data_IF_495169050657
#
_entry.id   IF_495169050657
#
_cell.length_a   1.000
_cell.length_b   1.000
_cell.length_c   1.000
_cell.angle_alpha   90.00
_cell.angle_beta   90.00
_cell.angle_gamma   90.00
#
_symmetry.space_group_name_H-M   'P 1'
#
loop_
_entity.id
_entity.type
_entity.pdbx_description
1 polymer ?
#
# COMPACT_ATOMS: atom_id res chain seq x y z
N UNK A 1 34.37 6.62 2.87
CA UNK A 1 33.91 7.68 2.67
C UNK A 1 32.40 7.82 2.04
N UNK A 2 31.28 8.68 2.52
CA UNK A 2 30.14 8.49 2.97
C UNK A 2 29.61 8.73 1.46
N UNK A 3 29.15 7.75 0.73
CA UNK A 3 27.96 7.79 -0.46
C UNK A 3 26.92 8.47 0.37
N UNK A 4 26.73 9.77 -0.11
CA UNK A 4 25.56 10.71 -0.05
C UNK A 4 24.52 9.58 -0.71
N UNK A 5 23.84 9.22 0.27
CA UNK A 5 22.18 8.79 -0.37
C UNK A 5 21.66 9.86 -1.05
N UNK A 6 21.37 9.23 -2.80
CA UNK A 6 20.90 9.48 -3.46
C UNK A 6 19.69 9.08 -3.78
N UNK A 7 19.02 9.55 -3.20
CA UNK A 7 17.18 9.91 -3.08
C UNK A 7 16.88 9.76 -4.35
N UNK A 8 16.80 9.31 -5.17
CA UNK A 8 16.55 9.33 -6.71
C UNK A 8 15.64 8.25 -6.81
N UNK A 9 14.49 7.80 -7.46
CA UNK A 9 13.92 6.72 -7.61
C UNK A 9 14.45 6.11 -8.45
N UNK A 10 15.21 5.23 -8.04
CA UNK A 10 16.04 4.22 -9.40
C UNK A 10 17.65 3.97 -8.77
N UNK A 11 17.95 4.31 -7.80
CA UNK A 11 19.39 4.24 -7.33
C UNK A 11 19.43 2.77 -6.41
N UNK A 12 20.67 2.43 -6.69
CA UNK A 12 21.11 1.48 -5.97
C UNK A 12 21.16 1.62 -4.44
N UNK A 13 20.87 2.67 -3.92
CA UNK A 13 20.85 3.25 -2.73
C UNK A 13 20.51 2.40 -1.49
N UNK A 14 21.04 2.12 -0.89
CA UNK A 14 20.76 1.68 0.17
C UNK A 14 19.71 1.92 1.06
N UNK A 15 18.22 1.20 0.75
CA UNK A 15 17.22 1.33 1.30
C UNK A 15 17.00 1.91 2.48
N UNK A 16 16.42 3.44 2.69
CA UNK A 16 16.27 4.08 3.76
C UNK A 16 14.46 3.23 4.53
N UNK A 17 14.41 2.37 4.09
CA UNK A 17 13.36 1.61 4.31
C UNK A 17 13.31 0.88 6.00
N UNK A 18 12.66 1.35 6.81
CA UNK A 18 12.70 0.95 8.37
C UNK A 18 11.70 0.26 9.04
N UNK A 19 11.57 -0.51 9.57
CA UNK A 19 10.63 -0.99 10.72
C UNK A 19 10.05 -1.86 10.23
N UNK A 20 8.81 -2.53 10.54
CA UNK A 20 8.36 -3.61 10.41
C UNK A 20 7.35 -3.48 8.62
N UNK A 21 7.32 -2.61 8.36
CA UNK A 21 6.36 -2.17 6.79
C UNK A 21 7.71 -1.72 6.23
N UNK A 22 9.14 -1.50 6.40
CA UNK A 22 9.83 -0.73 5.07
C UNK A 22 9.39 -0.11 4.34
N UNK A 23 9.03 0.98 5.18
CA UNK A 23 8.57 2.26 5.21
C UNK A 23 10.42 3.34 4.91
N UNK A 24 10.42 3.76 3.40
CA UNK A 24 11.43 4.78 3.48
C UNK A 24 10.86 6.02 4.05
N UNK A 25 12.16 6.91 4.81
CA UNK A 25 11.98 8.12 5.19
C UNK A 25 11.06 9.01 4.68
N UNK A 26 11.47 9.31 3.49
CA UNK A 26 10.59 9.94 2.50
C UNK A 26 8.82 9.64 2.34
N UNK A 27 8.63 8.53 2.43
CA UNK A 27 7.17 7.80 2.39
C UNK A 27 6.32 8.53 3.60
N UNK A 28 7.58 8.36 5.14
CA UNK A 28 6.91 8.36 6.28
C UNK A 28 6.80 9.86 6.29
N UNK A 29 7.61 10.74 6.12
CA UNK A 29 7.77 12.27 6.21
C UNK A 29 6.80 12.69 5.41
N UNK A 30 6.28 11.77 4.00
CA UNK A 30 5.14 12.73 3.53
C UNK A 30 3.73 12.63 4.10
N UNK A 31 4.10 11.46 4.95
CA UNK A 31 2.66 11.45 5.30
C UNK A 31 2.06 11.75 6.60
N UNK A 32 3.78 11.97 7.61
CA UNK A 32 3.03 12.95 8.89
C UNK A 32 3.05 14.55 8.65
N UNK A 33 3.63 14.77 7.21
CA UNK A 33 3.56 16.26 6.98
C UNK A 33 2.11 16.70 6.52
N UNK A 34 1.53 15.63 6.13
CA UNK A 34 -0.20 15.99 5.60
C UNK A 34 -1.17 15.37 6.45
N UNK A 35 -0.22 15.11 8.24
CA UNK A 35 -1.30 14.27 9.39
C UNK A 35 -1.81 15.87 9.80
N UNK A 36 -3.20 16.01 10.52
CA UNK A 36 -3.81 16.80 10.90
C UNK A 36 -3.90 16.94 12.50
N UNK A 37 -3.86 18.01 13.37
CA UNK A 37 -3.24 17.70 14.53
C UNK A 37 -4.83 17.17 15.30
N UNK A 38 -3.98 16.41 16.27
CA UNK A 38 -4.52 15.17 17.13
C UNK A 38 -4.31 14.14 16.10
N UNK A 39 -3.96 13.91 15.07
CA UNK A 39 -3.48 12.71 14.32
C UNK A 39 -2.42 11.77 14.72
N UNK A 40 -2.30 10.36 14.87
CA UNK A 40 -1.49 9.52 15.36
C UNK A 40 -0.11 9.89 14.49
N UNK A 41 0.26 10.59 13.88
CA UNK A 41 1.61 11.14 12.89
C UNK A 41 1.67 12.45 12.69
N UNK A 42 1.19 13.03 13.46
CA UNK A 42 1.07 14.63 13.71
C UNK A 42 2.29 14.93 14.87
N UNK A 43 3.36 15.55 13.71
CA UNK A 43 4.30 16.07 14.74
C UNK A 43 5.61 15.19 15.01
N UNK A 44 5.11 13.55 14.35
CA UNK A 44 6.17 12.54 14.19
C UNK A 44 7.25 12.73 13.16
N UNK A 45 8.41 12.21 13.73
CA UNK A 45 9.45 11.97 13.41
C UNK A 45 9.96 10.70 12.61
N UNK A 46 10.75 10.65 11.59
CA UNK A 46 11.15 9.17 11.15
C UNK A 46 11.61 8.20 12.18
N UNK A 47 12.43 9.01 13.34
CA UNK A 47 13.08 8.43 14.24
C UNK A 47 11.97 8.01 15.20
N UNK A 48 11.10 8.27 15.59
CA UNK A 48 9.84 8.42 16.48
C UNK A 48 9.28 6.75 15.41
N UNK A 49 8.82 6.82 14.20
CA UNK A 49 8.84 5.76 13.66
C UNK A 49 9.68 4.67 13.85
N UNK A 50 11.03 4.83 13.75
CA UNK A 50 11.59 3.36 13.91
C UNK A 50 11.70 2.77 15.06
N UNK A 51 10.68 3.53 16.34
CA UNK A 51 11.21 3.11 17.48
C UNK A 51 10.01 2.53 17.87
N UNK A 52 9.01 3.18 17.32
CA UNK A 52 7.34 2.37 17.91
C UNK A 52 6.82 2.20 16.74
N UNK A 53 6.54 0.40 17.26
CA UNK A 53 5.64 -0.29 16.47
C UNK A 53 4.26 -0.04 16.36
N UNK A 54 3.26 0.89 17.22
CA UNK A 54 2.31 0.96 17.20
C UNK A 54 2.31 2.11 16.08
N UNK A 55 3.35 2.95 15.77
CA UNK A 55 3.59 4.37 15.14
C UNK A 55 3.35 3.66 14.00
N UNK A 56 4.62 2.63 13.62
CA UNK A 56 4.70 2.16 12.37
C UNK A 56 3.42 1.26 11.54
N UNK A 57 2.65 1.04 12.77
CA UNK A 57 1.12 0.47 12.36
C UNK A 57 -0.24 1.31 11.72
N UNK A 58 0.24 2.55 12.39
CA UNK A 58 -0.69 4.07 12.17
C UNK A 58 -0.29 4.21 10.99
N UNK A 59 1.17 4.23 10.65
CA UNK A 59 1.41 5.35 9.21
C UNK A 59 1.04 3.93 8.23
N UNK A 60 1.59 2.59 8.70
CA UNK A 60 0.57 1.97 6.87
C UNK A 60 -1.14 2.14 6.99
N UNK A 61 -1.40 2.19 8.37
CA UNK A 61 -3.33 2.73 8.24
C UNK A 61 -3.36 3.56 7.38
N UNK A 62 -2.74 4.44 7.74
CA UNK A 62 -2.91 5.67 7.18
C UNK A 62 -2.53 5.65 5.45
N UNK A 63 -1.30 5.16 5.28
CA UNK A 63 -1.07 5.12 3.31
C UNK A 63 -2.29 3.81 2.92
N UNK A 64 -2.50 2.97 3.46
CA UNK A 64 -3.62 1.98 2.98
C UNK A 64 -4.56 2.83 2.43
N UNK A 65 -5.29 3.76 3.48
CA UNK A 65 -6.43 4.28 3.37
C UNK A 65 -6.02 5.66 2.37
N UNK A 66 -5.24 6.26 2.43
CA UNK A 66 -4.98 7.14 1.00
C UNK A 66 -4.81 6.75 -0.45
N UNK A 67 -4.21 4.92 -0.60
CA UNK A 67 -4.40 4.44 -1.58
C UNK A 67 -5.41 3.57 -2.00
N UNK A 68 -6.31 3.59 -1.20
CA UNK A 68 -7.81 3.16 -1.73
C UNK A 68 -8.57 4.52 -1.97
N UNK A 69 -8.36 5.58 -1.25
CA UNK A 69 -9.12 6.41 -1.82
C UNK A 69 -8.79 7.26 -3.27
N UNK A 70 -7.57 7.23 -3.30
CA UNK A 70 -6.92 7.36 -4.57
C UNK A 70 -7.66 6.56 -5.76
N UNK A 71 -7.56 5.21 -5.88
CA UNK A 71 -8.05 4.41 -6.50
C UNK A 71 -9.58 4.50 -6.72
N UNK A 72 -10.47 4.55 -5.37
CA UNK A 72 -11.60 4.53 -5.87
C UNK A 72 -12.06 6.17 -6.53
N UNK A 73 -11.33 6.85 -6.22
CA UNK A 73 -11.71 8.66 -6.85
C UNK A 73 -11.24 8.41 -8.94
N UNK A 74 -10.94 7.58 -8.49
CA UNK A 74 -10.66 6.96 -10.25
C UNK A 74 -11.27 5.94 -10.85
N UNK A 75 -12.29 5.30 -10.41
CA UNK A 75 -13.32 4.51 -10.01
C UNK A 75 -12.28 2.98 -10.33
N UNK A 76 -11.43 2.80 -9.92
CA UNK A 76 -10.40 1.79 -9.97
C UNK A 76 -11.08 0.72 -8.99
N UNK A 77 -10.94 -0.74 -8.86
CA UNK A 77 -11.44 -1.78 -8.28
C UNK A 77 -10.09 -1.53 -6.94
N UNK A 78 -10.21 -1.82 -5.40
CA UNK A 78 -9.47 -1.83 -4.56
C UNK A 78 -9.25 -3.20 -3.82
N UNK A 79 -9.61 -4.31 -4.77
CA UNK A 79 -8.97 -5.47 -4.51
C UNK A 79 -7.48 -5.73 -3.82
N UNK A 80 -7.85 -6.95 -3.01
CA UNK A 80 -5.91 -7.01 -2.44
C UNK A 80 -4.65 -7.10 -3.26
N UNK A 81 -4.50 -7.26 -4.52
CA UNK A 81 -3.75 -6.99 -5.76
C UNK A 81 -3.83 -5.63 -6.14
N UNK A 82 -4.90 -5.11 -5.77
CA UNK A 82 -4.79 -2.91 -6.64
C UNK A 82 -4.11 -2.73 -5.31
N UNK A 83 -4.51 -2.99 -4.41
CA UNK A 83 -3.62 -2.11 -3.03
C UNK A 83 -2.18 -2.83 -2.64
N UNK A 84 -1.91 -3.97 -2.96
CA UNK A 84 -0.76 -4.04 -3.00
C UNK A 84 -0.17 -3.24 -4.18
N UNK A 85 -0.04 -3.68 -5.69
CA UNK A 85 0.62 -2.21 -6.49
C UNK A 85 0.61 -1.34 -6.42
N UNK A 86 -0.21 -0.26 -5.17
CA UNK A 86 -0.42 0.59 -4.64
C UNK A 86 0.65 1.10 -3.74
N UNK A 87 0.79 -0.07 -2.78
CA UNK A 87 1.94 -0.20 -2.07
C UNK A 87 3.11 -0.36 -2.68
N UNK A 88 3.46 -0.84 -3.50
CA UNK A 88 4.70 -1.04 -4.39
C UNK A 88 5.01 0.27 -5.18
N UNK A 89 4.13 0.38 -5.85
CA UNK A 89 4.39 1.75 -6.86
C UNK A 89 4.18 2.60 -6.47
N UNK A 90 3.55 3.07 -5.59
CA UNK A 90 2.35 3.96 -4.97
C UNK A 90 1.01 4.58 -5.30
N UNK A 91 0.10 5.17 -5.23
CA UNK A 91 -0.96 5.36 -5.41
C UNK A 91 -0.84 5.82 -6.77
N UNK A 92 -0.08 6.79 -7.79
CA UNK A 92 -0.01 6.89 -9.31
C UNK A 92 0.53 6.06 -9.92
N UNK A 93 1.24 5.68 -9.43
CA UNK A 93 1.92 4.38 -10.07
C UNK A 93 1.16 3.40 -10.53
N UNK A 94 0.22 2.80 -9.48
CA UNK A 94 -0.64 1.73 -9.47
C UNK A 94 -2.13 2.31 -10.49
N UNK A 95 -2.30 3.60 -10.29
CA UNK A 95 -2.94 4.39 -11.06
C UNK A 95 -3.17 3.88 -12.56
N UNK A 96 -1.63 4.42 -12.78
CA UNK A 96 -1.53 4.16 -14.17
C UNK A 96 -0.98 2.49 -14.44
N UNK A 97 -0.73 1.98 -14.02
CA UNK A 97 -0.79 0.49 -14.35
C UNK A 97 -2.10 -0.24 -14.38
N UNK A 98 -3.26 0.24 -13.84
CA UNK A 98 -4.71 -0.44 -14.22
C UNK A 98 -5.10 0.60 -14.52
N UNK A 99 -4.84 1.75 -15.16
CA UNK A 99 -6.07 1.91 -16.13
C UNK A 99 -5.05 1.94 -17.55
N UNK A 100 -3.68 1.55 -17.88
CA UNK A 100 -3.26 1.39 -19.34
C UNK A 100 -3.70 -0.28 -20.06
N UNK A 101 -3.47 -0.09 -21.21
CA UNK A 101 -3.80 -1.56 -21.98
C UNK A 101 -2.95 -2.28 -21.40
N UNK A 102 -3.55 -3.43 -21.08
CA UNK A 102 -3.23 -4.61 -20.47
C UNK A 102 -2.02 -5.06 -21.69
N UNK A 103 -1.91 -5.17 -22.86
CA UNK A 103 -1.32 -5.50 -23.73
C UNK A 103 -0.05 -4.65 -24.09
N UNK A 104 0.13 -3.33 -23.39
CA UNK A 104 1.12 -2.41 -23.22
C UNK A 104 2.00 -2.61 -22.78
N UNK A 105 3.97 -2.45 -22.72
CA UNK A 105 4.69 -2.62 -22.67
C UNK A 105 4.96 -2.77 -21.02
N UNK A 106 5.63 -3.51 -20.10
CA UNK A 106 5.39 -2.72 -18.39
C UNK A 106 6.23 -1.23 -18.81
N UNK A 107 7.11 -1.34 -19.35
CA UNK A 107 7.94 -0.05 -19.47
C UNK A 107 7.36 1.43 -20.07
N UNK A 108 5.81 1.48 -19.73
CA UNK A 108 4.52 2.00 -19.99
C UNK A 108 4.44 3.04 -18.88
N UNK A 109 4.66 2.10 -17.66
CA UNK A 109 4.03 2.08 -16.79
C UNK A 109 4.86 2.35 -15.29
N UNK A 110 6.17 1.64 -15.54
CA UNK A 110 7.40 1.30 -14.81
C UNK A 110 9.01 2.13 -15.36
N UNK A 111 9.37 2.81 -14.91
CA UNK A 111 10.69 3.09 -15.18
C UNK A 111 11.60 1.55 -15.29
N UNK A 112 12.61 2.02 -16.43
CA UNK A 112 13.57 1.16 -16.46
C UNK A 112 14.65 0.78 -14.73
N UNK A 113 14.94 1.83 -14.31
CA UNK A 113 15.06 1.49 -12.80
C UNK A 113 14.53 1.17 -11.85
N UNK A 114 13.19 1.02 -11.64
CA UNK A 114 11.88 -0.01 -10.91
C UNK A 114 12.50 -1.10 -11.37
N UNK A 115 12.45 -1.41 -12.44
CA UNK A 115 12.22 -2.57 -13.10
C UNK A 115 13.96 -3.65 -12.36
N UNK A 116 14.65 -2.27 -13.24
CA UNK A 116 16.22 -2.89 -12.49
C UNK A 116 16.64 -3.09 -11.01
N UNK A 117 15.63 -2.43 -9.88
CA UNK A 117 15.95 -2.42 -8.33
C UNK A 117 14.63 -3.95 -8.24
N UNK A 118 14.08 -4.27 -8.93
CA UNK A 118 13.48 -5.70 -8.38
C UNK A 118 13.57 -6.44 -9.82
N UNK A 119 14.55 -7.65 -9.08
CA UNK A 119 14.43 -8.38 -9.75
C UNK A 119 13.72 -9.82 -10.82
N UNK A 120 12.64 -9.74 -9.71
CA UNK A 120 11.58 -10.43 -9.89
C UNK A 120 10.28 -10.04 -10.97
N UNK A 121 10.42 -8.27 -11.33
CA UNK A 121 9.79 -8.37 -12.19
C UNK A 121 10.61 -8.38 -14.19
N UNK A 122 12.00 -9.11 -14.19
CA UNK A 122 12.59 -9.08 -15.17
C UNK A 122 11.83 -9.78 -16.18
N UNK A 123 11.40 -10.42 -15.82
CA UNK A 123 10.27 -11.64 -16.63
C UNK A 123 9.49 -11.05 -17.15
N UNK A 124 8.63 -10.05 -16.76
CA UNK A 124 7.29 -9.42 -16.65
C UNK A 124 7.42 -8.48 -18.12
N UNK A 125 6.48 -8.92 -19.20
CA UNK A 125 6.86 -7.59 -20.19
C UNK A 125 5.80 -6.60 -20.45
N UNK A 126 4.43 -7.13 -19.95
CA UNK A 126 3.51 -6.64 -20.01
C UNK A 126 2.55 -5.91 -18.91
N UNK A 127 1.90 -5.19 -18.71
CA UNK A 127 0.71 -4.51 -17.73
C UNK A 127 -0.11 -5.96 -17.26
N UNK A 128 -0.34 -6.41 -18.14
CA UNK A 128 -1.31 -7.63 -17.78
C UNK A 128 -0.23 -8.54 -16.80
N UNK A 129 1.27 -8.84 -17.36
CA UNK A 129 1.86 -9.77 -16.67
C UNK A 129 2.15 -8.67 -15.08
N UNK A 130 2.36 -7.60 -15.19
CA UNK A 130 2.43 -6.99 -13.90
C UNK A 130 1.14 -7.46 -12.87
N UNK A 131 0.18 -6.95 -13.56
CA UNK A 131 -1.39 -7.59 -12.71
C UNK A 131 -1.09 -8.85 -12.12
N UNK A 132 -1.19 -9.78 -12.58
CA UNK A 132 -1.13 -11.19 -12.43
C UNK A 132 -0.17 -11.70 -11.40
N UNK A 133 1.57 -10.66 -11.85
CA UNK A 133 2.43 -10.72 -10.40
C UNK A 133 1.49 -10.42 -9.28
N UNK A 134 1.01 -9.24 -8.80
CA UNK A 134 0.24 -8.56 -7.92
C UNK A 134 -0.57 -9.57 -7.07
N UNK A 135 -1.57 -10.23 -8.30
CA UNK A 135 -2.53 -11.38 -8.08
C UNK A 135 -1.35 -12.76 -7.22
N UNK A 136 -0.81 -13.04 -7.98
CA UNK A 136 0.02 -14.43 -7.28
C UNK A 136 0.75 -13.69 -5.68
N UNK A 137 1.07 -12.58 -5.70
CA UNK A 137 1.59 -12.23 -4.26
C UNK A 137 0.91 -12.09 -3.60
N UNK A 138 -0.41 -11.71 -3.59
CA UNK A 138 -1.56 -11.68 -2.63
C UNK A 138 -1.99 -13.03 -1.73
N UNK A 139 -2.16 -13.87 -3.34
CA UNK A 139 -2.96 -15.18 -3.40
C UNK A 139 -1.47 -16.34 -2.18
N UNK A 140 -0.24 -16.17 -2.37
CA UNK A 140 0.87 -16.77 -1.95
C UNK A 140 0.70 -16.43 -0.29
N UNK A 141 0.18 -14.54 -0.03
CA UNK A 141 0.24 -14.55 1.08
C UNK A 141 -0.62 -15.40 2.11
N UNK A 142 -1.95 -15.57 1.24
CA UNK A 142 -3.38 -16.08 1.97
C UNK A 142 -2.75 -17.82 2.13
N UNK A 143 -2.08 -18.49 1.30
CA UNK A 143 -1.78 -19.85 1.23
C UNK A 143 -0.57 -20.01 2.10
N UNK A 144 -0.05 -19.35 3.15
CA UNK A 144 1.40 -19.42 4.05
C UNK A 144 1.43 -19.33 5.06
N UNK A 145 1.82 -20.21 5.78
CA UNK A 145 1.44 -19.69 7.45
C UNK A 145 1.47 -18.45 7.59
N UNK A 146 0.48 -17.89 8.37
CA UNK A 146 0.10 -16.71 8.66
C UNK A 146 1.95 -15.95 9.60
N UNK A 147 2.71 -15.64 8.56
CA UNK A 147 3.64 -14.64 8.90
C UNK A 147 2.60 -13.01 9.41
N UNK A 148 2.30 -13.28 10.37
CA UNK A 148 1.88 -11.84 10.95
C UNK A 148 1.66 -10.39 10.51
N UNK A 149 1.06 -10.57 9.08
CA UNK A 149 0.50 -9.42 8.68
C UNK A 149 -0.85 -9.92 7.79
N UNK A 150 -1.96 -9.92 8.86
CA UNK A 150 -2.87 -10.09 8.91
C UNK A 150 -2.97 -8.02 8.70
N UNK A 151 -3.59 -7.28 7.30
CA UNK A 151 -4.24 -6.40 7.59
C UNK A 151 -5.16 -6.27 8.03
N UNK A 152 -5.28 -6.10 9.22
CA UNK A 152 -6.52 -5.25 10.43
C UNK A 152 -7.10 -4.63 9.31
N UNK A 153 -8.05 -4.80 8.68
CA UNK A 153 -9.05 -4.05 8.53
C UNK A 153 -9.88 -3.78 9.29
N UNK A 154 -9.59 -2.76 10.05
CA UNK A 154 -10.31 -2.36 10.94
C UNK A 154 -11.33 -1.64 10.29
N UNK A 155 -12.37 -2.29 9.23
CA UNK A 155 -13.99 -1.29 8.79
C UNK A 155 -14.62 -1.04 10.12
N UNK A 156 -13.96 0.26 10.47
CA UNK A 156 -15.09 1.10 11.62
C UNK A 156 -16.14 0.95 11.03
N UNK A 157 -16.93 0.01 11.05
CA UNK A 157 -18.16 -0.52 10.63
C UNK A 157 -18.66 -1.09 12.13
N UNK A 158 -18.50 -0.98 13.11
CA UNK A 158 -18.68 -1.63 14.23
C UNK A 158 -20.10 -2.54 14.11
N UNK A 159 -19.22 -3.90 14.14
CA UNK A 159 -20.44 -4.62 13.99
C UNK A 159 -21.97 -4.77 14.75
N UNK A 160 -21.63 -4.00 15.85
CA UNK A 160 -22.90 -3.26 17.07
C UNK A 160 -24.18 -2.97 16.01
N UNK A 161 -23.50 -2.52 14.85
CA UNK A 161 -24.83 -1.55 13.95
C UNK A 161 -25.68 -2.40 12.92
N UNK A 162 -24.75 -3.47 12.77
CA UNK A 162 -25.50 -4.49 12.37
C UNK A 162 -26.06 -5.47 12.95
N UNK A 163 -26.21 -5.30 14.20
CA UNK A 163 -27.49 -6.09 15.04
C UNK A 163 -28.71 -5.64 15.40
N UNK A 164 -28.32 -4.00 15.13
CA UNK A 164 -29.73 -3.73 15.27
C UNK A 164 -30.71 -3.43 14.23
N UNK A 165 -30.49 -3.94 12.75
CA UNK A 165 -31.02 -3.50 12.11
C UNK A 165 -31.43 -5.08 11.55
N UNK A 166 -31.79 -5.65 12.07
CA UNK A 166 -32.63 -7.21 12.45
C UNK A 166 -33.81 -7.12 12.30
N UNK A 167 -34.75 -6.03 11.69
CA UNK A 167 -36.19 -6.23 11.64
C UNK A 167 -37.49 -6.20 12.13
N UNK A 168 -38.39 -5.49 12.90
CA UNK A 168 -39.38 -5.55 13.74
C UNK A 168 -40.26 -6.58 13.38
N UNK A 169 -40.42 -7.72 14.39
CA UNK A 169 -41.80 -8.87 14.24
C UNK A 169 -43.15 -7.81 13.86
N UNK A 170 -43.21 -7.99 12.47
CA UNK A 170 -45.02 -8.06 12.96
C UNK A 170 -45.51 -8.72 14.00
N UNK A 171 -46.23 -8.03 15.05
CA UNK A 171 -47.32 -9.25 15.61
C UNK A 171 -48.47 -8.91 14.53
N UNK A 172 -48.93 -10.24 14.41
CA UNK A 172 -50.49 -10.24 13.77
C UNK A 172 -51.13 -10.25 15.19
N UNK A 173 -52.20 -9.88 15.45
CA UNK A 173 -53.21 -10.17 15.75
C UNK A 173 -54.41 -9.97 15.34
#
# INVERSE_FOLDING_TARGET
RNISNQSGAGGTATSTASGLFQFTKGTFEDLASKAVVGSALYGKTFEDYKKDTALQQQAMNVLMEQNRRSLSLKGLGTSDANMYLAHFLGASGAIRALSADPNAPITSVMSQDQLDANPSLKTLQTVSDLRAWAEQKMASVQAGPSSGYEPKVTTGVDQQTRATLSTPKVAQT
#
